data_IF_294900983812
#
_entry.id   IF_294900983812
#
_cell.length_a   1.000
_cell.length_b   1.000
_cell.length_c   1.000
_cell.angle_alpha   90.00
_cell.angle_beta   90.00
_cell.angle_gamma   90.00
#
_symmetry.space_group_name_H-M   'P 1'
#
loop_
_entity.id
_entity.type
_entity.pdbx_description
1 polymer ?
#
# COMPACT_ATOMS: atom_id res chain seq x y z
N UNK A 1 -42.24 27.64 -4.46
CA UNK A 1 -41.25 27.98 -5.04
C UNK A 1 -41.68 27.96 -6.91
N UNK A 2 -41.68 28.91 -7.48
CA UNK A 2 -42.04 28.76 -9.26
C UNK A 2 -41.11 28.41 -9.80
N UNK A 3 -41.49 26.85 -10.63
CA UNK A 3 -40.37 26.23 -11.58
C UNK A 3 -39.82 26.98 -12.66
N UNK A 4 -39.86 27.90 -13.17
CA UNK A 4 -39.58 28.92 -14.22
C UNK A 4 -38.32 29.44 -13.41
N UNK A 5 -37.88 29.36 -11.94
CA UNK A 5 -36.69 30.13 -11.51
C UNK A 5 -35.96 29.41 -10.85
N UNK A 6 -36.46 27.72 -11.14
CA UNK A 6 -34.97 26.63 -11.12
C UNK A 6 -34.23 25.96 -12.30
N UNK A 7 -34.75 26.37 -13.31
CA UNK A 7 -34.63 25.91 -14.21
C UNK A 7 -32.86 26.72 -14.66
N UNK A 8 -33.20 28.06 -14.58
CA UNK A 8 -31.81 28.86 -14.98
C UNK A 8 -30.61 28.41 -14.36
N UNK A 9 -31.35 28.68 -12.41
CA UNK A 9 -30.28 28.05 -11.67
C UNK A 9 -29.69 26.87 -11.84
N UNK A 10 -30.37 25.94 -12.19
CA UNK A 10 -29.77 24.34 -12.40
C UNK A 10 -28.60 24.73 -13.86
N UNK A 11 -29.33 25.21 -14.73
CA UNK A 11 -27.95 25.23 -15.65
C UNK A 11 -26.94 25.91 -15.69
N UNK A 12 -27.06 27.49 -14.71
CA UNK A 12 -25.52 27.77 -14.31
C UNK A 12 -24.67 26.99 -13.71
N UNK A 13 -25.01 26.24 -12.32
CA UNK A 13 -24.37 25.63 -11.80
C UNK A 13 -23.82 24.09 -12.41
N UNK A 14 -24.97 23.54 -13.86
CA UNK A 14 -24.14 22.95 -14.80
C UNK A 14 -23.08 23.22 -15.70
N UNK A 15 -22.82 24.82 -15.80
CA UNK A 15 -22.25 25.18 -17.16
C UNK A 15 -20.89 25.41 -16.22
N UNK A 16 -21.54 25.88 -14.45
CA UNK A 16 -19.95 25.70 -13.91
C UNK A 16 -19.35 24.72 -13.50
N UNK A 17 -20.12 24.03 -12.93
CA UNK A 17 -19.29 22.40 -12.87
C UNK A 17 -18.75 21.62 -14.26
N UNK A 18 -19.12 21.48 -15.60
CA UNK A 18 -18.36 21.55 -16.67
C UNK A 18 -17.20 21.82 -17.16
N UNK A 19 -17.35 23.50 -16.76
CA UNK A 19 -15.87 24.54 -16.91
C UNK A 19 -14.62 24.31 -15.69
N UNK A 20 -15.45 23.97 -14.80
CA UNK A 20 -14.84 23.67 -13.44
C UNK A 20 -13.78 22.16 -13.85
N UNK A 21 -14.80 21.10 -14.13
CA UNK A 21 -14.22 19.49 -14.35
C UNK A 21 -13.06 20.11 -15.83
N UNK A 22 -13.42 20.79 -16.74
CA UNK A 22 -12.00 21.21 -17.92
C UNK A 22 -10.62 21.96 -17.80
N UNK A 23 -11.32 23.05 -16.66
CA UNK A 23 -10.14 23.29 -16.02
C UNK A 23 -8.98 22.51 -14.96
N UNK A 24 -9.56 21.45 -14.39
CA UNK A 24 -8.95 21.10 -13.25
C UNK A 24 -8.21 19.69 -14.07
N UNK A 25 -9.18 18.98 -14.85
CA UNK A 25 -8.52 17.93 -16.11
C UNK A 25 -7.47 18.51 -16.88
N UNK A 26 -7.36 19.67 -16.86
CA UNK A 26 -5.77 20.74 -17.77
C UNK A 26 -4.53 20.91 -16.77
N UNK A 27 -5.34 21.11 -15.54
CA UNK A 27 -4.02 21.48 -14.27
C UNK A 27 -3.60 20.06 -14.12
N UNK A 28 -4.19 18.82 -14.18
CA UNK A 28 -3.68 17.38 -13.73
C UNK A 28 -3.13 17.09 -14.71
N UNK A 29 -3.32 17.21 -16.14
CA UNK A 29 -2.72 17.00 -16.84
C UNK A 29 -1.30 17.11 -17.12
N UNK A 30 -1.26 18.80 -17.07
CA UNK A 30 -0.01 19.63 -16.73
C UNK A 30 0.88 18.76 -15.66
N UNK A 31 0.16 19.02 -14.36
CA UNK A 31 1.09 18.36 -13.34
C UNK A 31 1.39 17.15 -13.35
N UNK A 32 0.98 16.16 -13.64
CA UNK A 32 1.33 14.63 -14.46
C UNK A 32 2.47 15.17 -15.31
N UNK A 33 2.63 15.54 -16.15
CA UNK A 33 3.48 15.74 -17.43
C UNK A 33 5.01 15.94 -17.02
N UNK A 34 4.93 17.00 -15.57
CA UNK A 34 5.88 17.14 -15.05
C UNK A 34 6.26 16.31 -13.86
N UNK A 35 5.59 15.33 -13.77
CA UNK A 35 6.33 14.49 -12.93
C UNK A 35 7.06 12.76 -13.63
N UNK A 36 8.43 13.44 -13.33
CA UNK A 36 8.67 12.14 -14.49
C UNK A 36 9.37 10.57 -13.32
N UNK A 37 8.48 9.62 -13.51
CA UNK A 37 8.53 8.68 -11.93
C UNK A 37 10.22 8.07 -12.80
N UNK A 38 10.82 7.89 -13.87
CA UNK A 38 12.00 7.50 -13.65
C UNK A 38 12.87 8.27 -13.07
N UNK A 39 13.00 9.85 -13.09
CA UNK A 39 13.97 10.21 -12.44
C UNK A 39 13.76 10.41 -10.98
N UNK A 40 12.26 10.17 -10.41
CA UNK A 40 12.02 10.28 -9.02
C UNK A 40 12.25 9.00 -8.25
N UNK A 41 13.04 8.08 -9.04
CA UNK A 41 12.90 7.14 -8.26
C UNK A 41 14.90 7.11 -8.06
N UNK A 42 15.64 8.00 -8.57
CA UNK A 42 16.57 8.53 -8.11
C UNK A 42 16.45 9.03 -6.52
N UNK A 43 15.44 9.57 -6.16
CA UNK A 43 14.97 10.00 -4.39
C UNK A 43 15.16 9.30 -3.35
N UNK A 44 15.09 7.86 -4.18
CA UNK A 44 14.35 7.06 -2.88
C UNK A 44 14.57 6.84 -1.50
N UNK A 45 16.52 7.29 -1.74
CA UNK A 45 16.80 7.28 0.00
C UNK A 45 16.27 8.24 0.47
N UNK A 46 15.75 9.68 0.00
CA UNK A 46 15.59 10.73 0.76
C UNK A 46 14.10 10.23 0.76
N UNK A 47 13.42 10.46 0.28
CA UNK A 47 11.74 9.87 0.48
C UNK A 47 11.46 8.51 1.19
N UNK A 48 12.43 7.57 1.20
CA UNK A 48 12.13 6.85 2.84
C UNK A 48 12.64 7.10 3.87
N UNK A 49 13.96 8.12 4.45
CA UNK A 49 13.91 8.55 5.03
C UNK A 49 12.68 9.54 5.47
N UNK A 50 12.15 10.31 5.13
CA UNK A 50 11.32 11.22 5.05
C UNK A 50 9.89 10.57 5.64
N UNK A 51 9.61 10.01 4.64
CA UNK A 51 8.55 8.87 4.77
C UNK A 51 8.31 8.35 6.24
N UNK A 52 9.37 7.92 7.33
CA UNK A 52 9.74 7.07 7.73
C UNK A 52 9.97 8.19 8.90
N UNK A 53 10.21 9.46 8.73
CA UNK A 53 9.99 10.37 9.40
C UNK A 53 8.76 11.48 10.13
N UNK A 54 7.70 10.95 9.22
CA UNK A 54 6.33 11.51 9.07
C UNK A 54 5.44 10.85 8.90
N UNK A 55 4.71 10.36 7.95
CA UNK A 55 3.74 9.39 7.65
C UNK A 55 3.88 7.73 8.22
N UNK A 56 4.77 7.65 8.35
CA UNK A 56 5.26 6.04 8.45
C UNK A 56 6.24 5.41 9.78
N UNK A 57 6.38 6.95 10.27
CA UNK A 57 7.05 7.19 11.96
C UNK A 57 6.96 5.88 12.97
N UNK A 58 5.80 5.62 12.82
CA UNK A 58 5.18 4.45 13.54
C UNK A 58 6.44 2.77 13.22
N UNK A 59 6.28 2.98 11.63
CA UNK A 59 6.95 1.45 11.64
C UNK A 59 8.70 1.70 12.76
N UNK A 60 8.76 2.65 12.72
CA UNK A 60 10.00 2.70 13.53
C UNK A 60 9.86 2.28 14.92
N UNK A 61 8.95 2.57 15.35
CA UNK A 61 8.57 1.80 16.79
C UNK A 61 8.26 0.57 17.21
N UNK A 62 7.60 0.08 15.79
CA UNK A 62 7.16 -1.67 15.52
C UNK A 62 8.51 -2.80 15.27
N UNK A 63 9.41 -1.51 14.79
CA UNK A 63 10.89 -2.49 14.66
C UNK A 63 11.47 -2.51 15.72
N UNK A 64 11.66 -1.91 16.93
CA UNK A 64 12.13 -1.62 18.20
C UNK A 64 14.03 -1.56 17.50
N UNK A 65 13.94 -0.35 16.90
CA UNK A 65 15.11 -0.20 16.61
C UNK A 65 15.85 -0.82 15.30
N UNK A 66 15.78 -1.85 15.14
CA UNK A 66 16.09 -2.55 13.79
C UNK A 66 16.14 -1.71 12.88
N UNK A 67 17.36 -1.97 11.73
CA UNK A 67 17.23 -1.50 10.29
C UNK A 67 15.89 -1.38 9.32
N UNK A 68 15.61 -0.80 8.68
CA UNK A 68 14.30 -0.19 7.64
C UNK A 68 14.93 -0.56 6.42
N UNK A 69 15.42 -1.37 6.03
CA UNK A 69 16.14 -1.90 4.65
C UNK A 69 14.94 -0.94 3.32
N UNK A 70 13.94 -1.39 3.21
CA UNK A 70 13.00 -0.92 2.56
C UNK A 70 11.16 -1.44 3.46
N UNK A 71 10.39 -0.88 2.76
CA UNK A 71 9.01 -1.29 3.43
C UNK A 71 8.13 -0.61 2.24
N UNK A 72 6.88 -1.23 2.23
CA UNK A 72 5.46 -1.01 1.16
C UNK A 72 4.76 -1.56 2.17
N UNK A 73 2.91 -0.80 1.54
CA UNK A 73 2.36 -1.32 2.25
C UNK A 73 1.48 -2.54 1.52
N UNK A 74 0.55 -3.94 2.45
CA UNK A 74 0.38 -5.29 2.09
C UNK A 74 -1.53 -4.95 2.21
N UNK A 75 -1.84 -6.24 1.96
CA UNK A 75 -3.07 -6.58 2.29
C UNK A 75 -2.77 -8.18 2.48
N UNK A 76 -4.26 -8.66 3.30
CA UNK A 76 -4.60 -9.94 3.33
C UNK A 76 -5.45 -10.39 2.71
N UNK A 77 -5.52 -11.43 1.61
CA UNK A 77 -6.37 -12.03 0.68
C UNK A 77 -7.34 -12.33 1.62
N UNK A 78 -8.62 -12.40 1.31
CA UNK A 78 -9.90 -13.02 2.24
C UNK A 78 -9.67 -14.76 3.05
N UNK A 79 -9.58 -15.25 2.00
CA UNK A 79 -9.03 -16.55 1.46
C UNK A 79 -7.97 -17.28 2.45
N UNK A 80 -6.81 -16.25 3.27
CA UNK A 80 -5.40 -16.28 3.44
C UNK A 80 -5.66 -15.90 4.78
N UNK A 81 -6.90 -14.75 5.43
CA UNK A 81 -7.19 -14.42 6.71
C UNK A 81 -7.27 -15.53 7.94
N UNK A 82 -7.96 -16.91 7.80
CA UNK A 82 -7.72 -18.06 8.57
C UNK A 82 -6.84 -18.75 9.00
N UNK A 83 -6.19 -18.84 7.82
CA UNK A 83 -4.21 -18.89 7.95
C UNK A 83 -3.83 -18.71 8.78
N UNK A 84 -3.56 -17.16 8.53
CA UNK A 84 -2.58 -16.30 9.09
C UNK A 84 -2.85 -16.52 10.54
N UNK A 85 -4.64 -16.86 10.76
CA UNK A 85 -4.99 -16.89 12.66
C UNK A 85 -4.48 -17.91 13.20
N UNK A 86 -3.74 -19.10 12.05
CA UNK A 86 -3.77 -20.22 12.60
C UNK A 86 -2.49 -21.13 13.05
N UNK A 87 -1.52 -20.27 12.07
CA UNK A 87 -0.14 -20.12 12.19
C UNK A 87 0.46 -19.38 13.39
N UNK A 88 -0.06 -17.79 13.45
CA UNK A 88 -0.04 -17.51 14.78
C UNK A 88 0.18 -18.01 16.36
N UNK A 89 -1.02 -19.17 15.99
CA UNK A 89 -1.06 -20.20 17.12
C UNK A 89 -0.22 -21.11 17.52
N UNK A 90 0.43 -21.45 16.05
CA UNK A 90 1.45 -23.08 16.26
C UNK A 90 2.66 -22.74 16.02
N UNK A 91 3.62 -21.55 15.80
CA UNK A 91 4.71 -21.05 15.98
C UNK A 91 5.93 -20.38 15.84
N UNK A 92 5.22 -19.22 14.82
CA UNK A 92 6.06 -18.47 14.58
C UNK A 92 6.38 -17.28 16.08
N UNK A 93 7.53 -16.91 16.16
CA UNK A 93 7.97 -16.20 17.19
C UNK A 93 7.36 -14.96 17.46
N UNK A 94 6.55 -15.21 17.85
CA UNK A 94 5.47 -13.61 17.89
C UNK A 94 5.90 -12.73 19.17
N UNK A 95 6.37 -11.61 19.41
CA UNK A 95 5.61 -10.37 20.82
C UNK A 95 4.56 -9.84 20.37
N UNK A 96 4.23 -11.09 21.18
CA UNK A 96 2.17 -10.58 21.21
C UNK A 96 2.14 -9.55 22.00
N UNK A 97 1.70 -8.06 21.53
CA UNK A 97 1.10 -7.25 22.44
C UNK A 97 -0.23 -6.90 22.26
N UNK A 98 -1.13 -7.67 22.59
CA UNK A 98 -2.25 -7.64 22.88
C UNK A 98 -3.30 -8.33 23.04
N UNK A 99 -3.98 -8.87 24.23
CA UNK A 99 -4.72 -9.86 25.19
C UNK A 99 -6.42 -10.10 24.81
N UNK A 100 -6.58 -9.60 23.86
CA UNK A 100 -7.93 -9.67 23.15
C UNK A 100 -8.44 -10.31 21.85
N UNK A 101 -8.55 -11.61 22.11
CA UNK A 101 -8.92 -12.42 20.96
C UNK A 101 -9.86 -11.59 19.86
N UNK A 102 -9.60 -11.19 18.95
CA UNK A 102 -10.51 -10.56 17.55
C UNK A 102 -9.66 -11.09 16.58
N UNK A 103 -10.35 -11.62 15.98
CA UNK A 103 -11.24 -12.62 14.88
C UNK A 103 -10.16 -11.43 13.79
N UNK A 104 -9.34 -12.22 12.64
CA UNK A 104 -8.88 -11.73 11.54
C UNK A 104 -10.08 -11.71 10.43
N UNK A 105 -11.15 -10.85 10.80
CA UNK A 105 -11.87 -10.26 9.87
C UNK A 105 -11.77 -8.93 9.52
N UNK A 106 -10.89 -8.80 8.44
CA UNK A 106 -11.28 -7.46 7.54
C UNK A 106 -10.12 -7.40 6.49
N UNK A 107 -11.32 -7.20 5.48
CA UNK A 107 -10.02 -6.48 4.07
C UNK A 107 -10.68 -4.57 4.13
N UNK A 108 -11.01 -4.58 5.22
CA UNK A 108 -10.27 -2.99 5.79
C UNK A 108 -9.62 -2.09 6.77
N UNK A 109 -8.56 -3.44 7.29
CA UNK A 109 -7.09 -2.57 7.97
C UNK A 109 -5.96 -2.57 6.70
N UNK A 110 -5.25 -1.59 7.36
CA UNK A 110 -3.79 -1.36 6.92
C UNK A 110 -2.63 -2.59 7.12
N UNK A 111 -1.80 -2.79 6.43
CA UNK A 111 -1.02 -3.88 6.55
C UNK A 111 0.12 -3.60 5.76
N UNK A 112 1.52 -4.23 6.24
CA UNK A 112 2.69 -3.14 5.81
C UNK A 112 3.67 -4.58 5.76
N UNK A 113 4.98 -4.77 5.03
CA UNK A 113 5.65 -5.05 4.79
C UNK A 113 7.07 -4.48 5.29
N UNK A 114 8.43 -4.98 6.13
CA UNK A 114 9.03 -4.40 6.09
C UNK A 114 10.62 -5.83 5.80
N UNK A 115 11.34 -4.71 5.20
CA UNK A 115 12.50 -5.62 5.26
C UNK A 115 13.55 -4.89 6.23
N UNK A 116 14.66 -5.96 6.76
CA UNK A 116 15.31 -5.87 8.12
C UNK A 116 16.66 -6.57 7.74
N UNK A 117 17.70 -6.53 6.89
CA UNK A 117 18.71 -7.35 6.71
C UNK A 117 18.31 -8.90 5.74
N UNK A 118 18.10 -9.66 6.45
CA UNK A 118 17.80 -11.30 5.97
C UNK A 118 16.51 -11.29 6.51
N UNK A 119 15.81 -10.52 7.51
CA UNK A 119 14.51 -11.02 7.66
C UNK A 119 13.44 -10.38 7.09
N UNK A 120 11.91 -10.75 7.01
CA UNK A 120 10.87 -9.96 6.28
C UNK A 120 9.87 -9.61 7.44
N UNK A 121 9.46 -8.93 7.94
CA UNK A 121 8.55 -8.76 9.12
C UNK A 121 7.14 -7.76 8.37
N UNK A 122 5.84 -8.82 8.78
CA UNK A 122 4.80 -8.31 8.05
C UNK A 122 3.58 -7.75 9.27
N UNK A 123 3.33 -6.76 9.18
CA UNK A 123 2.65 -5.73 10.01
C UNK A 123 0.99 -5.87 9.92
N UNK A 124 0.01 -6.16 10.62
CA UNK A 124 -1.35 -5.87 10.69
C UNK A 124 -1.96 -5.06 11.49
N UNK A 125 -2.78 -3.87 11.27
CA UNK A 125 -3.49 -2.99 12.05
C UNK A 125 -4.70 -3.60 12.27
N UNK A 126 -4.84 -2.87 13.50
CA UNK A 126 -6.69 -3.24 14.25
C UNK A 126 -7.22 -1.76 13.00
N UNK A 127 -8.44 -2.21 13.60
CA UNK A 127 -9.51 -1.13 13.06
C UNK A 127 -9.37 0.56 13.82
N UNK A 128 -8.55 0.39 14.87
CA UNK A 128 -8.04 1.99 15.12
C UNK A 128 -6.88 2.55 14.67
N UNK A 129 -6.19 1.50 13.42
CA UNK A 129 -4.62 2.03 12.98
C UNK A 129 -3.53 1.47 14.18
N UNK A 130 -3.76 0.91 15.30
CA UNK A 130 -2.35 0.16 16.05
C UNK A 130 -1.76 -1.24 15.64
N UNK A 131 -1.04 -1.26 15.82
CA UNK A 131 -0.33 -2.86 15.74
C UNK A 131 -1.35 -4.01 16.52
N UNK A 132 -1.78 -4.55 15.38
CA UNK A 132 -2.46 -6.20 16.14
C UNK A 132 -1.25 -7.19 16.15
N UNK A 133 -0.58 -7.43 14.71
CA UNK A 133 -0.02 -8.77 14.48
C UNK A 133 1.62 -8.41 14.08
N UNK A 134 2.23 -8.91 14.12
CA UNK A 134 3.65 -8.97 13.92
C UNK A 134 4.51 -10.55 13.53
N UNK A 135 4.18 -10.65 11.88
CA UNK A 135 5.07 -11.67 11.69
C UNK A 135 6.31 -11.28 11.33
N UNK A 136 7.21 -12.95 11.77
CA UNK A 136 8.79 -12.42 11.16
C UNK A 136 9.39 -13.78 10.50
N UNK A 137 9.45 -13.05 8.99
CA UNK A 137 9.67 -14.54 8.28
C UNK A 137 11.35 -14.45 8.02
N UNK A 138 12.12 -15.56 8.33
CA UNK A 138 13.79 -15.66 8.62
C UNK A 138 14.10 -16.14 7.29
N UNK A 139 15.26 -15.19 6.93
CA UNK A 139 16.34 -15.71 5.67
C UNK A 139 15.70 -17.25 5.33
N UNK A 140 15.67 -18.72 6.19
CA UNK A 140 15.28 -19.65 5.43
C UNK A 140 14.30 -20.03 5.25
N UNK A 141 13.37 -19.23 5.90
CA UNK A 141 11.16 -18.80 5.07
C UNK A 141 11.90 -18.33 3.61
N UNK A 142 12.00 -17.82 3.64
CA UNK A 142 12.34 -16.34 2.62
C UNK A 142 13.03 -17.32 1.45
N UNK A 143 14.30 -18.04 1.72
CA UNK A 143 14.34 -18.73 0.20
C UNK A 143 14.04 -19.94 -0.11
N UNK A 144 12.49 -20.61 0.28
CA UNK A 144 12.16 -21.47 0.18
C UNK A 144 10.61 -20.81 -0.42
N UNK A 145 10.34 -19.38 -0.19
CA UNK A 145 9.39 -18.79 -0.66
C UNK A 145 9.04 -18.57 -2.17
N UNK A 146 8.25 -18.23 -2.90
CA UNK A 146 7.49 -18.07 -4.29
C UNK A 146 7.12 -16.78 -4.81
N UNK A 147 7.58 -15.74 -5.33
CA UNK A 147 7.00 -14.42 -5.53
C UNK A 147 6.63 -14.30 -6.95
N UNK A 148 5.03 -14.03 -7.35
CA UNK A 148 4.79 -14.24 -7.94
C UNK A 148 4.05 -12.55 -8.56
N UNK A 149 3.41 -12.32 -9.91
CA UNK A 149 2.37 -10.93 -10.17
C UNK A 149 1.55 -11.54 -10.14
N UNK A 150 0.71 -10.57 -8.72
CA UNK A 150 -0.88 -10.60 -8.51
C UNK A 150 -1.91 -9.89 -9.43
N UNK A 151 -1.12 -9.62 -10.51
CA UNK A 151 -1.98 -8.23 -11.53
C UNK A 151 -2.08 -6.95 -10.67
N UNK A 152 -3.01 -6.29 -10.95
CA UNK A 152 -3.58 -5.06 -10.01
C UNK A 152 -4.62 -5.25 -9.01
N UNK A 153 -4.80 -4.41 -7.96
CA UNK A 153 -5.37 -4.46 -7.28
C UNK A 153 -7.00 -4.05 -8.12
N UNK A 154 -7.99 -5.58 -8.01
CA UNK A 154 -8.84 -4.90 -9.10
C UNK A 154 -10.00 -4.87 -7.91
N UNK A 155 -10.02 -6.32 -6.88
CA UNK A 155 -11.37 -6.26 -6.29
C UNK A 155 -12.49 -5.44 -5.44
N UNK A 156 -12.39 -3.99 -5.72
CA UNK A 156 -12.73 -3.09 -4.98
C UNK A 156 -13.53 -2.11 -5.17
N UNK A 157 -13.86 -1.96 -6.92
CA UNK A 157 -14.11 -0.54 -7.53
C UNK A 157 -15.04 -1.19 -8.67
N UNK A 158 -15.22 -2.37 -9.14
CA UNK A 158 -16.60 -2.03 -9.97
C UNK A 158 -16.42 -1.35 -11.66
N UNK A 159 -17.02 -1.32 -12.19
CA UNK A 159 -16.77 -0.22 -13.87
C UNK A 159 -16.16 0.94 -14.08
N UNK A 160 -16.03 1.28 -12.44
CA UNK A 160 -15.38 2.97 -12.20
C UNK A 160 -14.16 2.85 -12.07
N UNK A 161 -13.13 1.67 -12.46
CA UNK A 161 -11.71 1.24 -12.72
C UNK A 161 -10.50 1.57 -13.49
N UNK A 162 -11.62 1.90 -15.04
CA UNK A 162 -10.46 2.10 -16.10
C UNK A 162 -10.26 3.34 -15.97
N UNK A 163 -10.20 4.83 -15.13
CA UNK A 163 -9.95 6.35 -15.29
C UNK A 163 -8.78 6.00 -14.03
N UNK A 164 -9.30 4.74 -12.76
CA UNK A 164 -8.50 4.94 -11.91
C UNK A 164 -7.54 3.78 -11.52
N UNK A 165 -7.19 3.00 -12.64
CA UNK A 165 -6.62 1.54 -12.83
C UNK A 165 -5.25 1.78 -12.97
N UNK A 166 -4.46 3.34 -13.45
CA UNK A 166 -3.27 3.84 -13.30
C UNK A 166 -2.61 4.18 -12.31
N UNK A 167 -3.53 4.49 -10.76
CA UNK A 167 -3.32 4.66 -9.37
C UNK A 167 -3.75 3.48 -8.53
N UNK A 168 -4.17 2.33 -9.45
CA UNK A 168 -4.32 0.93 -8.21
C UNK A 168 -2.59 0.46 -8.33
N UNK A 169 -2.35 0.20 -6.85
CA UNK A 169 -1.52 -0.61 -6.49
C UNK A 169 -1.06 -2.01 -7.73
N UNK A 170 0.03 -2.39 -8.51
CA UNK A 170 0.50 -3.30 -8.70
C UNK A 170 0.42 -4.46 -7.76
N UNK A 171 0.29 -5.70 -7.55
CA UNK A 171 0.38 -6.35 -6.37
C UNK A 171 1.09 -7.34 -6.96
N UNK A 172 1.98 -8.28 -5.99
CA UNK A 172 2.83 -9.13 -5.86
C UNK A 172 2.26 -10.53 -5.06
N UNK A 173 2.29 -11.51 -5.06
CA UNK A 173 1.87 -12.82 -4.07
C UNK A 173 2.71 -13.21 -3.78
N UNK A 174 3.61 -12.93 -2.39
CA UNK A 174 4.86 -13.80 -1.82
C UNK A 174 4.08 -15.34 -0.95
N UNK A 175 4.06 -16.39 -1.54
CA UNK A 175 3.74 -17.39 -0.84
C UNK A 175 4.82 -18.36 -0.25
N UNK A 176 4.55 -18.62 1.70
CA UNK A 176 5.74 -19.30 2.42
C UNK A 176 5.12 -20.63 2.43
N UNK A 177 5.75 -21.23 2.39
CA UNK A 177 5.59 -22.70 3.38
C UNK A 177 5.74 -22.98 4.63
N UNK A 178 4.76 -23.13 5.13
CA UNK A 178 4.67 -23.26 7.10
C UNK A 178 4.49 -24.55 7.22
N UNK A 179 5.56 -24.97 7.49
CA UNK A 179 5.31 -26.93 8.33
C UNK A 179 4.32 -27.70 7.49
N UNK A 180 4.65 -27.46 5.88
CA UNK A 180 3.87 -27.78 4.75
C UNK A 180 2.33 -27.00 4.04
N UNK A 181 2.09 -25.94 4.86
CA UNK A 181 1.06 -25.31 4.71
C UNK A 181 1.47 -23.68 3.98
N UNK A 182 0.88 -23.84 2.56
CA UNK A 182 1.49 -22.56 2.22
C UNK A 182 0.55 -21.46 2.35
N UNK A 183 1.18 -20.23 2.78
CA UNK A 183 0.90 -19.23 3.05
C UNK A 183 1.16 -17.80 2.14
N UNK A 184 0.19 -17.32 1.47
CA UNK A 184 0.21 -16.31 0.70
C UNK A 184 -0.31 -14.97 1.01
N UNK A 185 0.40 -13.88 0.72
CA UNK A 185 0.29 -12.35 1.52
C UNK A 185 0.50 -11.76 0.43
N UNK A 186 -0.02 -10.51 0.02
CA UNK A 186 -0.30 -9.63 -1.01
C UNK A 186 1.42 -8.53 -0.57
N UNK A 187 1.85 -7.98 -0.99
CA UNK A 187 3.09 -6.76 -1.54
C UNK A 187 2.36 -5.98 -2.83
N UNK A 188 2.37 -4.73 -2.03
CA UNK A 188 2.02 -3.63 -2.97
C UNK A 188 2.53 -2.63 -3.61
N UNK A 189 2.72 -2.64 -4.46
CA UNK A 189 4.22 -1.79 -5.67
C UNK A 189 4.05 -0.37 -5.01
N UNK A 190 3.13 0.00 -3.95
CA UNK A 190 3.11 1.75 -3.82
C UNK A 190 2.74 1.74 -2.08
N UNK A 191 3.04 2.89 -1.64
CA UNK A 191 2.43 2.78 0.21
C UNK A 191 0.76 3.48 -0.13
N UNK A 192 0.06 3.01 0.54
CA UNK A 192 -1.43 3.48 0.64
C UNK A 192 -1.08 4.86 1.12
N UNK A 193 -1.68 6.12 -0.02
CA UNK A 193 -1.96 7.42 0.24
C UNK A 193 -2.70 7.88 0.13
N UNK A 194 -3.63 8.36 1.53
CA UNK A 194 -4.85 9.30 2.02
C UNK A 194 -4.60 10.48 1.67
N UNK A 195 -5.46 11.09 1.49
CA UNK A 195 -5.63 12.47 0.95
C UNK A 195 -5.63 13.33 1.34
N UNK A 196 -5.10 14.36 2.14
CA UNK A 196 -5.40 15.48 3.00
C UNK A 196 -6.15 16.31 2.66
N UNK A 197 -6.98 16.30 3.35
CA UNK A 197 -8.34 17.17 2.87
C UNK A 197 -8.18 18.44 2.60
N UNK A 198 -6.64 19.20 3.31
CA UNK A 198 -6.68 20.67 2.65
C UNK A 198 -5.66 20.69 1.34
N UNK A 199 -5.37 19.83 0.85
CA UNK A 199 -4.56 19.86 -0.31
C UNK A 199 -5.69 19.33 -1.36
N UNK A 200 -7.05 18.74 -1.28
CA UNK A 200 -8.34 18.40 -2.05
C UNK A 200 -8.11 19.15 -3.83
N UNK A 201 -7.40 20.07 -3.68
CA UNK A 201 -7.50 21.49 -4.67
C UNK A 201 -6.21 21.43 -5.43
N UNK A 202 -5.32 20.76 -4.75
CA UNK A 202 -3.68 21.26 -4.82
C UNK A 202 -3.17 19.89 -5.59
N UNK A 203 -3.43 19.61 -7.12
CA UNK A 203 -3.38 18.69 -7.84
C UNK A 203 -1.85 17.89 -7.91
N UNK A 204 -0.86 19.25 -8.09
CA UNK A 204 0.31 18.72 -8.21
C UNK A 204 1.30 17.87 -6.83
N UNK A 205 0.93 18.77 -5.27
CA UNK A 205 1.08 18.33 -4.31
C UNK A 205 0.75 16.51 -4.23
N UNK A 206 -0.40 16.61 -4.63
CA UNK A 206 -1.37 14.96 -4.31
C UNK A 206 -0.62 14.06 -5.25
N UNK A 207 0.09 14.32 -6.78
CA UNK A 207 0.75 13.75 -7.41
C UNK A 207 2.20 13.68 -6.67
N UNK A 208 2.66 14.77 -6.21
CA UNK A 208 3.99 14.35 -6.05
C UNK A 208 4.57 13.17 -4.64
N UNK A 209 3.20 13.56 -3.99
CA UNK A 209 2.97 12.57 -2.83
C UNK A 209 2.98 11.12 -3.42
N UNK A 210 1.76 10.93 -4.01
CA UNK A 210 1.93 9.74 -4.70
C UNK A 210 3.16 8.97 -5.58
N UNK A 211 4.21 9.62 -6.57
CA UNK A 211 4.81 9.97 -6.86
C UNK A 211 6.04 8.99 -5.80
N UNK A 212 6.14 9.69 -4.60
CA UNK A 212 7.21 9.52 -3.56
C UNK A 212 6.70 8.36 -3.14
N UNK A 213 4.97 7.83 -2.96
CA UNK A 213 5.04 6.78 -1.89
C UNK A 213 4.99 5.35 -2.98
N UNK A 214 4.36 5.47 -4.10
CA UNK A 214 5.28 4.41 -5.37
C UNK A 214 6.79 3.98 -5.88
N UNK A 215 7.75 5.31 -5.55
CA UNK A 215 9.18 4.97 -5.47
C UNK A 215 9.79 4.18 -4.07
N UNK A 216 8.93 4.57 -2.59
CA UNK A 216 9.46 4.04 -1.74
C UNK A 216 8.94 2.50 -1.67
N UNK A 217 7.95 2.23 -2.14
CA UNK A 217 6.88 0.75 -2.32
C UNK A 217 6.98 0.02 -3.28
N UNK A 218 7.59 0.59 -4.05
CA UNK A 218 8.20 -0.28 -5.28
C UNK A 218 9.66 -1.32 -5.50
N UNK A 219 10.33 -0.16 -4.41
CA UNK A 219 11.73 -0.48 -3.59
C UNK A 219 11.63 -1.80 -3.03
N UNK A 220 10.47 -2.41 -2.09
CA UNK A 220 10.18 -3.45 -1.36
C UNK A 220 10.54 -4.69 -1.98
N UNK A 221 10.03 -5.05 -3.53
CA UNK A 221 10.28 -6.22 -3.90
C UNK A 221 11.47 -6.20 -4.80
N UNK A 222 12.10 -5.06 -5.21
CA UNK A 222 12.95 -4.89 -5.73
C UNK A 222 14.51 -5.08 -5.15
N UNK A 223 14.20 -4.87 -3.88
CA UNK A 223 15.27 -5.48 -2.92
C UNK A 223 15.22 -6.96 -2.92
N UNK A 224 14.29 -7.75 -2.35
CA UNK A 224 13.78 -8.84 -2.25
C UNK A 224 14.17 -10.07 -2.91
N UNK A 225 13.97 -9.57 -4.57
CA UNK A 225 14.59 -9.57 -6.13
C UNK A 225 16.04 -10.03 -5.71
N UNK A 226 16.62 -8.59 -5.46
CA UNK A 226 18.31 -8.31 -5.30
C UNK A 226 18.93 -9.54 -4.34
N UNK A 227 18.31 -9.61 -3.56
CA UNK A 227 18.67 -10.35 -2.22
C UNK A 227 18.41 -11.89 -1.97
N UNK A 228 17.40 -12.66 -2.32
CA UNK A 228 16.67 -13.30 -2.87
C UNK A 228 16.29 -14.41 -4.26
N UNK A 229 17.66 -14.72 -4.64
CA UNK A 229 17.69 -15.19 -6.47
C UNK A 229 16.28 -16.29 -6.24
N UNK A 230 15.63 -17.09 -5.44
CA UNK A 230 14.27 -17.47 -5.73
C UNK A 230 13.14 -16.98 -5.83
N UNK A 231 13.08 -15.61 -5.41
CA UNK A 231 12.11 -14.51 -5.91
C UNK A 231 12.13 -13.41 -6.90
N UNK A 232 13.21 -13.88 -7.94
CA UNK A 232 13.32 -13.70 -8.92
C UNK A 232 12.48 -14.14 -10.54
N UNK A 233 11.11 -13.82 -10.61
CA UNK A 233 10.38 -14.53 -11.50
C UNK A 233 10.96 -15.24 -12.80
N UNK A 234 10.73 -16.65 -12.69
CA UNK A 234 10.87 -17.06 -14.15
C UNK A 234 9.84 -16.92 -15.20
#
# INVERSE_FOLDING_TARGET
MNPLFIIPVVLVIAIAGIVFMVIMNKRYKSAKTEINIDQERGNYSSYKNELLNQDFSFLKNWMDGKVIDAFSSASIPQSTANKVQNLIGDGLKNVALSSVGVRLRRIETDAFWVLSGKDLHFFTTDTAGELEEHLIFDNFRIEKAQLRDGGLLKAQLGFYAKQAEEYLPKVHVITFDIDGQQLSLEIHDRLRYVVNPTDILNLKKQLQIRAKYQVVGEQLVEELKSRFSNLRSV
#
